data_IF_398460606046
#
_entry.id   IF_398460606046
#
_cell.length_a   1.000
_cell.length_b   1.000
_cell.length_c   1.000
_cell.angle_alpha   90.00
_cell.angle_beta   90.00
_cell.angle_gamma   90.00
#
_symmetry.space_group_name_H-M   'P 1'
#
loop_
_entity.id
_entity.type
_entity.pdbx_description
1 polymer ?
#
# COMPACT_ATOMS: atom_id res chain seq x y z
N UNK A 1 11.75 9.47 54.82
CA UNK A 1 12.67 8.46 53.86
C UNK A 1 11.07 7.38 54.27
N UNK A 2 10.37 7.12 52.85
CA UNK A 2 9.96 5.60 52.63
C UNK A 2 9.74 5.88 50.90
N UNK A 3 10.39 4.93 50.34
CA UNK A 3 10.74 4.90 48.80
C UNK A 3 9.34 3.77 48.70
N UNK A 4 9.12 3.64 47.63
CA UNK A 4 8.58 2.39 46.48
C UNK A 4 7.16 2.44 46.72
N UNK A 5 6.55 2.44 45.71
CA UNK A 5 6.10 1.62 44.37
C UNK A 5 4.96 1.79 43.45
N UNK A 6 5.20 2.07 42.25
CA UNK A 6 4.22 2.20 41.35
C UNK A 6 3.40 1.66 41.07
N UNK A 7 1.65 1.83 40.90
CA UNK A 7 0.43 0.84 41.03
C UNK A 7 0.20 1.38 39.63
N UNK A 8 0.12 0.03 38.87
CA UNK A 8 -0.36 0.53 37.28
C UNK A 8 -2.13 0.26 37.03
N UNK A 9 -2.74 1.27 36.76
CA UNK A 9 -4.34 1.24 36.68
C UNK A 9 -4.33 0.56 35.41
N UNK A 10 -4.82 -0.38 34.43
CA UNK A 10 -4.64 -1.29 33.43
C UNK A 10 -6.08 -0.60 32.91
N UNK A 11 -6.04 0.18 31.98
CA UNK A 11 -7.22 0.89 31.00
C UNK A 11 -7.95 -0.75 30.51
N UNK A 12 -9.57 -0.66 31.19
CA UNK A 12 -10.20 -1.78 30.15
C UNK A 12 -9.81 -1.80 28.74
N UNK A 13 -9.32 -2.57 27.89
CA UNK A 13 -9.05 -2.59 26.23
C UNK A 13 -10.75 -2.64 25.74
N UNK A 14 -11.84 -1.78 24.86
CA UNK A 14 -12.53 -1.94 24.46
C UNK A 14 -12.29 -2.77 22.81
N UNK A 15 -12.58 -3.80 22.57
CA UNK A 15 -12.71 -4.93 21.82
C UNK A 15 -13.92 -4.84 20.83
N UNK A 16 -13.80 -4.38 19.49
CA UNK A 16 -15.32 -4.53 18.96
C UNK A 16 -15.93 -5.40 19.07
N UNK A 17 -16.41 -5.98 19.29
CA UNK A 17 -17.54 -7.04 19.06
C UNK A 17 -17.83 -7.63 18.18
N UNK A 18 -16.73 -9.03 17.72
CA UNK A 18 -16.93 -9.71 16.43
C UNK A 18 -18.96 -10.29 16.45
N UNK A 19 -19.24 -9.69 15.24
CA UNK A 19 -20.96 -10.51 15.32
C UNK A 19 -20.83 -11.52 14.84
N UNK A 20 -21.43 -12.59 15.85
CA UNK A 20 -22.12 -13.76 16.04
C UNK A 20 -21.85 -15.02 14.82
N UNK A 21 -20.85 -15.44 14.79
CA UNK A 21 -20.66 -17.28 14.08
C UNK A 21 -22.10 -18.16 13.67
N UNK A 22 -22.60 -17.32 13.77
CA UNK A 22 -24.74 -18.14 13.39
C UNK A 22 -24.76 -17.95 11.58
N UNK A 23 -24.19 -17.11 11.15
CA UNK A 23 -24.27 -16.79 9.93
C UNK A 23 -23.57 -17.26 8.95
N UNK A 24 -22.61 -18.38 9.52
CA UNK A 24 -21.51 -18.80 8.97
C UNK A 24 -21.40 -20.81 8.62
N UNK A 25 -22.08 -20.85 9.14
CA UNK A 25 -22.46 -22.36 9.30
C UNK A 25 -23.42 -22.98 9.07
N UNK A 26 -23.86 -22.61 7.47
CA UNK A 26 -24.75 -24.06 6.58
C UNK A 26 -23.85 -24.41 5.73
N UNK A 27 -23.05 -25.33 5.93
CA UNK A 27 -22.95 -26.63 5.12
C UNK A 27 -21.31 -26.66 5.46
N UNK A 28 -21.27 -27.67 6.14
CA UNK A 28 -20.15 -28.56 6.81
C UNK A 28 -20.19 -29.59 6.46
N UNK A 29 -19.55 -30.38 5.58
CA UNK A 29 -19.15 -32.03 5.45
C UNK A 29 -18.33 -32.82 6.65
N UNK A 30 -19.13 -33.57 7.19
CA UNK A 30 -18.64 -33.92 8.29
C UNK A 30 -17.30 -35.33 8.22
N UNK A 31 -16.40 -35.40 6.84
CA UNK A 31 -15.74 -36.31 7.24
C UNK A 31 -14.28 -36.19 6.77
N UNK A 32 -14.01 -34.89 6.82
CA UNK A 32 -12.63 -34.54 6.77
C UNK A 32 -11.76 -34.51 7.96
N UNK A 33 -12.68 -34.29 9.31
CA UNK A 33 -12.07 -34.32 10.95
C UNK A 33 -10.87 -35.43 10.97
N UNK A 34 -9.93 -35.40 10.21
CA UNK A 34 -8.95 -36.41 10.33
C UNK A 34 -7.62 -35.90 10.09
N UNK A 35 -6.66 -34.91 10.90
CA UNK A 35 -5.29 -35.43 11.36
C UNK A 35 -4.89 -34.03 12.01
N UNK A 36 -4.66 -34.16 13.35
CA UNK A 36 -3.73 -33.90 14.44
C UNK A 36 -2.02 -32.99 13.58
N UNK A 37 -1.97 -32.35 14.33
CA UNK A 37 -1.01 -31.07 13.93
C UNK A 37 0.34 -31.59 14.19
N UNK A 38 1.39 -31.10 13.22
CA UNK A 38 2.91 -30.62 14.31
C UNK A 38 2.82 -29.27 13.27
N UNK A 39 4.33 -28.54 14.01
CA UNK A 39 4.80 -27.10 15.14
C UNK A 39 4.11 -25.67 14.13
N UNK A 40 4.55 -24.85 15.19
CA UNK A 40 5.02 -23.53 15.55
C UNK A 40 5.42 -22.66 13.92
N UNK A 41 5.01 -21.70 14.17
CA UNK A 41 5.56 -20.75 12.40
C UNK A 41 7.32 -21.18 11.94
N UNK A 42 7.38 -21.47 11.38
CA UNK A 42 8.45 -21.36 10.36
C UNK A 42 8.92 -19.87 9.54
N UNK A 43 9.64 -20.10 10.46
CA UNK A 43 10.45 -18.06 9.77
C UNK A 43 10.45 -18.69 8.12
N UNK A 44 9.30 -17.46 7.96
CA UNK A 44 9.18 -17.35 6.01
C UNK A 44 9.90 -17.15 5.48
N UNK A 45 10.34 -17.83 4.86
CA UNK A 45 11.59 -17.17 4.01
C UNK A 45 11.65 -16.58 3.13
N UNK A 46 12.39 -15.98 2.88
CA UNK A 46 12.88 -14.38 2.05
C UNK A 46 11.94 -14.78 0.99
N UNK A 47 10.56 -14.00 0.75
CA UNK A 47 10.19 -13.56 -0.58
C UNK A 47 11.29 -13.26 -1.45
N UNK A 48 11.32 -14.45 -2.53
CA UNK A 48 12.43 -13.96 -3.65
C UNK A 48 12.14 -12.88 -4.78
N UNK A 49 12.06 -11.66 -3.95
CA UNK A 49 12.74 -10.39 -4.45
C UNK A 49 12.71 -10.27 -6.00
N UNK A 50 11.99 -10.11 -6.85
CA UNK A 50 12.52 -10.44 -8.10
C UNK A 50 14.12 -9.63 -8.17
N UNK A 51 15.35 -10.21 -8.93
CA UNK A 51 16.32 -9.41 -8.28
C UNK A 51 15.88 -8.06 -9.14
N UNK A 52 16.54 -6.81 -8.31
CA UNK A 52 16.27 -5.43 -8.77
C UNK A 52 17.26 -6.25 -9.88
N UNK A 53 16.98 -5.50 -11.43
CA UNK A 53 17.03 -5.32 -12.45
C UNK A 53 16.91 -3.80 -12.14
N UNK A 54 17.85 -3.02 -11.61
CA UNK A 54 17.55 -1.64 -11.15
C UNK A 54 16.30 -1.10 -11.93
N UNK A 55 14.95 -0.47 -11.51
CA UNK A 55 14.37 0.21 -12.59
C UNK A 55 14.61 1.27 -13.12
N UNK A 56 14.24 0.82 -14.55
CA UNK A 56 15.33 1.54 -15.41
C UNK A 56 15.59 3.81 -14.94
N UNK A 57 14.77 3.72 -14.49
CA UNK A 57 14.54 5.29 -13.79
C UNK A 57 13.77 5.41 -12.54
N UNK A 58 14.29 5.05 -11.31
CA UNK A 58 13.57 5.18 -10.24
C UNK A 58 13.55 6.78 -9.26
N UNK A 59 13.82 7.39 -10.40
CA UNK A 59 13.47 9.26 -9.61
C UNK A 59 11.91 9.39 -9.93
N UNK A 60 11.26 10.22 -8.42
CA UNK A 60 9.90 10.46 -8.58
C UNK A 60 10.58 11.74 -8.25
N UNK A 61 10.06 12.93 -9.20
CA UNK A 61 10.28 14.53 -9.28
C UNK A 61 8.78 14.72 -8.64
N UNK A 62 8.78 15.62 -7.62
CA UNK A 62 7.23 16.05 -7.16
C UNK A 62 7.80 17.73 -7.26
N UNK A 63 6.75 18.38 -7.84
CA UNK A 63 6.72 19.76 -7.54
C UNK A 63 5.37 20.76 -7.31
N UNK A 64 5.03 21.56 -7.14
CA UNK A 64 4.07 22.44 -6.87
C UNK A 64 3.56 22.96 -8.13
N UNK A 65 2.29 22.99 -8.08
CA UNK A 65 2.01 23.56 -9.65
C UNK A 65 0.63 24.35 -9.23
N UNK A 66 0.37 25.71 -9.82
CA UNK A 66 -0.73 26.29 -9.72
C UNK A 66 -1.99 25.45 -10.00
N UNK A 67 -3.07 26.06 -9.21
CA UNK A 67 -4.49 25.19 -9.34
C UNK A 67 -4.74 25.70 -11.26
N UNK A 68 -4.77 26.43 -11.76
CA UNK A 68 -4.99 26.81 -13.12
C UNK A 68 -4.08 25.78 -14.48
N UNK A 69 -2.98 25.35 -13.47
CA UNK A 69 -1.71 25.31 -14.15
C UNK A 69 -2.35 23.66 -14.07
N UNK A 70 -2.51 23.02 -13.30
CA UNK A 70 -3.13 21.47 -13.17
C UNK A 70 -4.40 21.43 -13.26
N UNK A 71 -5.39 22.14 -13.21
CA UNK A 71 -6.74 21.95 -14.06
C UNK A 71 -6.60 21.82 -15.74
N UNK A 72 -5.56 22.59 -16.09
CA UNK A 72 -4.77 22.46 -17.71
C UNK A 72 -4.47 21.21 -18.16
N UNK A 73 -3.63 20.40 -17.53
CA UNK A 73 -2.87 19.57 -17.25
C UNK A 73 -4.28 18.33 -17.55
N UNK A 74 -5.45 18.82 -16.63
CA UNK A 74 -6.57 17.19 -16.10
C UNK A 74 -6.95 17.49 -17.04
N UNK A 75 -7.04 18.47 -17.65
CA UNK A 75 -8.37 18.43 -19.05
C UNK A 75 -7.34 18.06 -20.52
N UNK A 76 -6.70 18.41 -20.74
CA UNK A 76 -5.23 17.53 -21.34
C UNK A 76 -5.13 15.96 -21.34
N UNK A 77 -5.07 15.53 -20.15
CA UNK A 77 -5.47 14.01 -20.12
C UNK A 77 -6.42 13.29 -20.78
N UNK A 78 -7.73 14.01 -20.49
CA UNK A 78 -8.94 13.34 -20.67
C UNK A 78 -8.97 13.51 -22.08
N UNK A 79 -8.46 14.65 -22.88
CA UNK A 79 -8.82 15.03 -24.04
C UNK A 79 -7.95 13.83 -25.12
N UNK A 80 -6.48 13.75 -24.95
CA UNK A 80 -5.63 12.51 -25.42
C UNK A 80 -5.62 11.64 -25.14
N UNK A 81 -6.34 10.92 -24.34
CA UNK A 81 -6.86 9.77 -23.43
C UNK A 81 -5.20 9.44 -22.32
N UNK A 82 -4.22 10.59 -22.21
CA UNK A 82 -2.39 9.67 -22.17
C UNK A 82 -2.96 10.39 -20.59
N UNK A 83 -1.86 9.61 -19.87
CA UNK A 83 -1.46 9.57 -18.40
C UNK A 83 -0.86 11.12 -18.11
N UNK A 84 -0.78 11.91 -17.27
CA UNK A 84 -0.64 12.97 -17.16
C UNK A 84 0.77 13.14 -17.04
N UNK A 85 1.66 12.01 -16.55
CA UNK A 85 2.47 11.68 -16.16
C UNK A 85 3.76 11.65 -17.68
N UNK A 86 3.16 11.04 -18.81
CA UNK A 86 3.04 11.15 -19.93
C UNK A 86 3.14 12.54 -20.53
N UNK A 87 2.05 13.60 -20.50
CA UNK A 87 2.05 14.74 -21.21
C UNK A 87 3.12 15.67 -20.43
N UNK A 88 3.53 15.33 -18.81
CA UNK A 88 4.90 16.09 -18.14
C UNK A 88 6.07 15.15 -18.90
N UNK A 89 6.01 14.53 -19.12
CA UNK A 89 7.12 13.39 -20.18
C UNK A 89 7.69 14.42 -21.46
N UNK A 90 6.51 14.60 -22.30
CA UNK A 90 6.65 15.10 -23.60
C UNK A 90 6.43 16.38 -23.49
N UNK A 91 6.12 17.01 -23.13
CA UNK A 91 6.34 18.45 -22.72
C UNK A 91 7.48 18.48 -22.24
N UNK A 92 8.72 18.33 -21.47
CA UNK A 92 9.76 18.16 -21.16
C UNK A 92 10.87 17.65 -22.19
N UNK A 93 10.75 16.52 -22.90
CA UNK A 93 11.51 16.21 -24.24
C UNK A 93 10.94 17.30 -25.23
N UNK A 94 9.89 17.89 -25.55
CA UNK A 94 9.89 18.95 -26.48
C UNK A 94 10.81 20.24 -26.08
N UNK A 95 10.42 20.36 -25.10
CA UNK A 95 11.52 21.59 -24.41
C UNK A 95 12.88 21.50 -24.51
N UNK A 96 13.45 20.42 -24.31
CA UNK A 96 14.85 20.32 -24.42
C UNK A 96 15.08 19.93 -26.15
N UNK A 97 13.92 19.24 -26.85
CA UNK A 97 14.64 19.44 -28.38
C UNK A 97 14.49 20.89 -28.99
N UNK A 98 13.55 21.68 -28.42
CA UNK A 98 13.30 23.37 -28.51
C UNK A 98 14.64 24.21 -28.26
N UNK A 99 14.92 23.68 -27.28
CA UNK A 99 16.45 24.48 -26.69
C UNK A 99 17.86 23.52 -27.38
N UNK A 100 17.86 22.61 -27.95
CA UNK A 100 19.21 22.13 -28.57
C UNK A 100 19.61 20.97 -27.67
N UNK A 101 19.00 20.50 -27.20
CA UNK A 101 19.27 18.82 -26.55
C UNK A 101 19.11 17.88 -27.39
#
# INVERSE_FOLDING_TARGET
>A
MVEKRSRIAKKPSTVPQVADTWVNDAGLDPELQSQQPPPLPTVTEPVLLPEKKGKPYPHRISFDMETQQYKRLKRASFETDQSMNELLREAAEDWLRAHGY
#
